data_IF_252295200633
#
_entry.id   IF_252295200633
#
_cell.length_a   1.000
_cell.length_b   1.000
_cell.length_c   1.000
_cell.angle_alpha   90.00
_cell.angle_beta   90.00
_cell.angle_gamma   90.00
#
_symmetry.space_group_name_H-M   'P 1'
#
loop_
_entity.id
_entity.type
_entity.pdbx_description
1 polymer ?
#
# COMPACT_ATOMS: atom_id res chain seq x y z
N UNK A 1 13.99 -8.85 -10.44
CA UNK A 1 13.12 -7.88 -11.01
C UNK A 1 13.39 -6.51 -10.95
N UNK A 2 12.74 -5.68 -11.55
CA UNK A 2 12.16 -3.91 -11.49
C UNK A 2 10.89 -4.36 -10.69
N UNK A 3 10.50 -3.65 -9.75
CA UNK A 3 9.30 -2.95 -9.09
C UNK A 3 9.11 -1.57 -8.94
N UNK A 4 7.85 -1.33 -9.54
CA UNK A 4 7.65 0.49 -9.41
C UNK A 4 6.63 0.69 -7.83
N UNK A 5 6.78 1.64 -7.19
CA UNK A 5 5.93 1.45 -5.89
C UNK A 5 5.17 2.79 -6.25
N UNK A 6 3.95 3.02 -6.24
CA UNK A 6 3.40 4.35 -6.50
C UNK A 6 2.34 4.59 -5.04
N UNK A 7 2.82 5.52 -4.22
CA UNK A 7 1.62 6.44 -3.45
C UNK A 7 0.66 7.26 -4.21
N UNK A 8 -0.56 7.35 -4.22
CA UNK A 8 -1.64 8.01 -4.38
C UNK A 8 -1.59 9.46 -3.81
N UNK A 9 -1.49 9.09 -2.29
CA UNK A 9 -2.25 10.38 -1.55
C UNK A 9 -1.05 10.99 -0.60
N UNK A 10 -0.01 10.70 -0.49
CA UNK A 10 0.70 10.73 0.80
C UNK A 10 2.10 11.42 0.54
N UNK A 11 2.59 12.24 1.49
CA UNK A 11 4.06 12.59 1.67
C UNK A 11 4.74 12.05 2.60
N UNK A 12 3.91 11.20 3.95
CA UNK A 12 4.71 10.43 4.62
C UNK A 12 4.27 9.15 3.86
N UNK A 13 5.20 8.21 5.15
CA UNK A 13 5.91 7.24 4.42
C UNK A 13 4.67 5.88 4.89
N UNK A 14 4.32 5.52 3.63
CA UNK A 14 3.33 4.52 3.87
C UNK A 14 3.74 3.33 3.99
N UNK A 15 3.30 2.45 5.34
CA UNK A 15 3.74 1.09 5.76
C UNK A 15 4.05 0.25 5.02
N UNK A 16 2.34 -0.24 4.48
CA UNK A 16 2.64 -1.40 3.25
C UNK A 16 3.61 -1.28 1.93
N UNK A 17 3.68 0.24 1.43
CA UNK A 17 4.43 0.76 0.29
C UNK A 17 6.10 0.23 0.99
N UNK A 18 6.36 0.22 1.67
CA UNK A 18 7.73 0.31 2.58
C UNK A 18 7.97 -1.15 2.99
N UNK A 19 6.96 -2.01 3.61
CA UNK A 19 6.96 -3.72 4.00
C UNK A 19 7.55 -4.16 2.32
N UNK A 20 6.57 -3.80 1.46
CA UNK A 20 6.57 -4.42 -0.43
C UNK A 20 8.49 -4.08 -0.88
N UNK A 21 8.64 -2.94 -0.43
CA UNK A 21 10.05 -2.30 -0.59
C UNK A 21 11.21 -3.09 -0.19
N UNK A 22 11.16 -3.44 0.72
CA UNK A 22 12.33 -4.35 2.15
C UNK A 22 11.79 -5.96 1.14
N UNK A 23 10.69 -6.05 1.27
CA UNK A 23 10.31 -7.63 0.71
C UNK A 23 11.32 -7.86 -0.76
N UNK A 24 11.24 -7.07 -1.43
CA UNK A 24 12.15 -6.91 -3.13
C UNK A 24 13.30 -6.33 -2.89
N UNK A 25 13.43 -5.85 -1.66
CA UNK A 25 15.32 -5.33 -1.95
C UNK A 25 15.88 -6.53 -1.37
N UNK A 26 15.39 -7.37 0.15
CA UNK A 26 15.80 -8.28 0.53
C UNK A 26 16.11 -9.78 -0.55
N UNK A 27 15.37 -9.57 -1.54
CA UNK A 27 15.28 -11.03 -2.61
C UNK A 27 16.10 -9.97 -3.90
N UNK A 28 17.30 -9.20 -3.76
CA UNK A 28 18.28 -8.57 -4.61
C UNK A 28 17.10 -7.82 -5.53
N UNK A 29 15.92 -7.78 -5.83
CA UNK A 29 15.11 -6.82 -6.64
C UNK A 29 15.06 -5.81 -6.78
N UNK A 30 14.81 -4.64 -7.63
CA UNK A 30 15.45 -3.28 -7.80
C UNK A 30 14.03 -2.24 -7.57
N UNK A 31 13.66 -1.37 -6.81
CA UNK A 31 12.90 -0.59 -6.11
C UNK A 31 13.14 0.41 -6.49
N UNK A 32 11.78 0.60 -7.49
CA UNK A 32 11.63 2.54 -8.24
C UNK A 32 10.32 2.72 -7.57
N UNK A 33 10.78 4.37 -6.78
CA UNK A 33 9.38 5.09 -6.62
C UNK A 33 8.84 5.92 -7.40
N UNK A 34 7.79 6.15 -7.40
CA UNK A 34 7.00 7.39 -7.93
C UNK A 34 7.27 7.91 -9.62
N UNK A 35 8.24 7.07 -9.81
CA UNK A 35 8.61 6.90 -12.06
C UNK A 35 7.31 6.37 -12.49
N UNK A 36 6.12 7.17 -12.54
CA UNK A 36 5.10 7.29 -13.79
C UNK A 36 5.30 6.48 -14.84
N UNK A 37 6.46 6.81 -15.75
CA UNK A 37 6.61 6.90 -16.75
C UNK A 37 7.48 4.99 -17.05
N UNK A 38 7.47 4.53 -16.16
CA UNK A 38 8.12 3.34 -15.84
C UNK A 38 6.62 2.05 -15.94
N UNK A 39 5.89 2.86 -15.50
CA UNK A 39 4.93 1.68 -15.63
C UNK A 39 4.56 1.03 -17.17
N UNK A 40 4.63 0.33 -17.01
CA UNK A 40 4.21 -0.89 -17.95
C UNK A 40 5.65 -1.31 -18.87
N UNK A 41 6.43 -0.80 -17.98
CA UNK A 41 7.74 -1.33 -18.37
C UNK A 41 9.13 -2.00 -17.08
N UNK A 42 8.10 -2.74 -16.33
CA UNK A 42 8.76 -3.31 -15.10
C UNK A 42 8.20 -4.31 -14.67
N UNK A 43 8.64 -5.18 -14.39
CA UNK A 43 7.66 -6.67 -14.28
C UNK A 43 6.59 -6.42 -13.11
N UNK A 44 7.08 -5.41 -11.96
CA UNK A 44 5.58 -5.47 -10.64
C UNK A 44 5.29 -4.25 -10.90
N UNK A 45 4.50 -3.21 -10.58
CA UNK A 45 4.00 -2.04 -9.81
C UNK A 45 2.69 -2.20 -8.87
N UNK A 46 2.99 -1.91 -7.81
CA UNK A 46 2.15 -1.79 -6.64
C UNK A 46 1.65 -0.36 -6.37
N UNK A 47 0.30 -0.15 -6.05
CA UNK A 47 -0.18 1.42 -5.71
C UNK A 47 -0.97 1.05 -4.60
N UNK A 48 -0.10 2.39 -3.80
CA UNK A 48 -1.60 2.67 -2.99
C UNK A 48 -2.32 3.74 -2.60
N UNK A 49 -3.60 3.31 -2.46
CA UNK A 49 -4.56 4.80 -2.45
C UNK A 49 -5.29 4.92 -0.86
N UNK A 50 -4.93 5.61 -0.12
CA UNK A 50 -5.56 5.62 0.83
C UNK A 50 -7.14 6.22 1.22
N UNK A 51 -7.51 7.18 0.55
CA UNK A 51 -8.33 8.04 0.21
C UNK A 51 -9.23 7.84 -1.08
N UNK A 52 -10.39 7.44 -0.66
CA UNK A 52 -11.80 6.99 -1.78
C UNK A 52 -12.38 8.27 -2.93
N UNK A 53 -11.76 9.46 -2.56
CA UNK A 53 -11.82 10.43 -3.66
C UNK A 53 -10.85 10.42 -4.55
N UNK A 54 -9.38 10.05 -4.19
CA UNK A 54 -8.42 9.61 -5.31
C UNK A 54 -8.96 8.06 -5.69
N UNK A 55 -9.48 7.64 -5.43
CA UNK A 55 -9.59 6.55 -6.48
C UNK A 55 -9.32 6.33 -7.73
N UNK A 56 -10.25 7.18 -8.50
CA UNK A 56 -10.17 7.66 -9.97
C UNK A 56 -8.56 7.64 -10.45
N UNK A 57 -7.33 8.25 -9.50
CA UNK A 57 -6.28 8.12 -10.21
C UNK A 57 -5.56 7.02 -9.97
N UNK A 58 -5.97 6.00 -8.75
CA UNK A 58 -5.11 4.81 -8.69
C UNK A 58 -6.05 3.71 -9.77
N UNK A 59 -7.01 4.01 -10.15
CA UNK A 59 -7.68 3.38 -11.66
C UNK A 59 -7.31 3.17 -12.91
N UNK A 60 -6.37 4.42 -13.15
CA UNK A 60 -5.24 4.77 -14.21
C UNK A 60 -4.35 3.28 -14.53
N UNK A 61 -3.76 3.06 -13.32
CA UNK A 61 -2.92 1.64 -12.82
C UNK A 61 -3.53 0.21 -13.03
N UNK A 62 -4.58 0.24 -13.92
CA UNK A 62 -5.07 -1.16 -14.43
C UNK A 62 -4.80 -2.43 -13.91
N UNK A 63 -3.30 -2.63 -14.58
CA UNK A 63 -2.46 -3.43 -14.64
C UNK A 63 -1.63 -3.91 -13.37
N UNK A 64 -1.56 -2.93 -12.23
CA UNK A 64 -1.48 -2.83 -11.01
C UNK A 64 -1.66 -3.42 -9.46
N UNK A 65 -1.00 -3.97 -8.97
CA UNK A 65 -1.60 -4.38 -7.82
C UNK A 65 -1.75 -2.94 -7.03
N UNK A 66 -3.32 -2.22 -7.03
CA UNK A 66 -3.85 -1.52 -6.01
C UNK A 66 -3.94 -1.92 -4.95
N UNK A 67 -3.71 -1.31 -3.85
CA UNK A 67 -4.64 -1.31 -2.09
C UNK A 67 -4.49 -0.31 -1.79
N UNK A 68 -5.09 -0.10 -0.25
CA UNK A 68 -5.72 1.02 0.75
C UNK A 68 -6.87 0.82 1.01
N UNK A 69 -7.38 1.59 1.49
CA UNK A 69 -8.73 1.57 2.13
C UNK A 69 -9.62 2.67 1.34
N UNK A 70 -8.85 3.35 -0.06
CA UNK A 70 -9.96 3.99 -0.70
C UNK A 70 -9.70 3.28 -1.39
N UNK A 71 -9.35 2.48 -2.07
CA UNK A 71 -9.50 1.44 -3.07
C UNK A 71 -10.29 0.02 -2.61
N UNK A 72 -9.75 -0.25 -1.75
CA UNK A 72 -10.56 -1.72 -1.16
C UNK A 72 -9.94 -1.45 0.34
N UNK A 73 -11.40 -1.65 1.11
CA UNK A 73 -11.10 -2.29 2.77
C UNK A 73 -10.58 -3.46 3.16
N UNK A 74 -11.05 -4.80 2.15
CA UNK A 74 -10.79 -5.90 2.78
C UNK A 74 -9.47 -6.30 1.74
N UNK A 75 -8.71 -5.65 0.97
CA UNK A 75 -7.60 -6.23 0.25
C UNK A 75 -6.38 -6.32 1.37
N UNK A 76 -5.85 -6.88 1.42
CA UNK A 76 -4.58 -7.20 2.54
C UNK A 76 -3.50 -7.83 1.48
N UNK A 77 -2.38 -6.85 2.23
CA UNK A 77 -1.01 -7.96 1.95
C UNK A 77 -1.22 -8.67 1.97
N UNK A 78 -0.05 -10.00 1.07
CA UNK A 78 0.31 -11.57 1.09
C UNK A 78 1.14 -11.14 2.49
N UNK A 79 0.87 -12.75 3.39
CA UNK A 79 1.53 -12.78 4.32
C UNK A 79 2.65 -12.48 5.14
N UNK A 80 3.31 -13.36 3.74
CA UNK A 80 4.73 -12.76 3.68
C UNK A 80 5.19 -11.71 3.73
N UNK A 81 4.80 -10.49 2.99
CA UNK A 81 5.04 -9.09 2.54
C UNK A 81 4.74 -8.25 3.92
N UNK A 82 3.48 -9.33 4.93
CA UNK A 82 2.86 -8.17 5.93
C UNK A 82 3.55 -8.62 7.05
N UNK A 83 4.68 -9.96 7.24
CA UNK A 83 5.40 -10.18 8.29
C UNK A 83 6.55 -9.39 8.29
N UNK A 84 6.61 -8.66 7.44
CA UNK A 84 7.99 -7.92 6.80
C UNK A 84 8.07 -6.77 8.09
N UNK A 85 9.05 -6.73 8.40
CA UNK A 85 9.52 -5.37 9.13
C UNK A 85 10.24 -4.32 8.55
N UNK A 86 9.71 -3.15 8.00
CA UNK A 86 10.31 -2.40 7.41
C UNK A 86 11.25 -1.20 8.27
N UNK A 87 12.63 -1.00 7.65
CA UNK A 87 13.28 0.38 8.43
C UNK A 87 13.20 1.19 8.65
N UNK A 88 11.39 1.48 8.91
CA UNK A 88 11.24 2.99 9.37
C UNK A 88 10.29 2.32 10.68
N UNK A 89 10.40 3.84 11.60
CA UNK A 89 9.67 4.01 12.44
C UNK A 89 9.00 4.87 12.60
N UNK A 90 7.11 4.30 12.65
CA UNK A 90 6.32 5.31 12.59
C UNK A 90 5.36 5.22 13.82
N UNK A 91 6.01 4.46 15.15
CA UNK A 91 5.03 4.49 16.29
C UNK A 91 3.99 2.98 16.27
N UNK A 92 2.67 3.81 16.79
CA UNK A 92 1.91 2.95 16.60
C UNK A 92 1.28 3.12 15.27
N UNK A 93 1.11 2.25 14.43
CA UNK A 93 0.28 2.64 13.01
C UNK A 93 -1.04 1.79 12.95
N UNK A 94 -1.45 1.32 14.65
CA UNK A 94 -2.79 0.57 14.21
C UNK A 94 -3.11 0.55 15.94
N UNK A 95 -4.37 0.74 16.68
CA UNK A 95 -4.36 0.51 17.77
C UNK A 95 -6.34 -0.78 17.75
N UNK A 96 -6.76 -0.79 16.33
CA UNK A 96 -7.39 -1.00 16.30
C UNK A 96 -9.08 -0.02 16.75
N UNK A 97 -10.18 0.10 16.28
CA UNK A 97 -11.53 0.52 16.82
C UNK A 97 -12.54 -0.59 17.42
N UNK A 98 -12.78 -0.45 18.22
CA UNK A 98 -14.29 -1.20 19.20
C UNK A 98 -15.30 -0.94 18.70
N UNK A 99 -15.24 0.30 18.53
CA UNK A 99 -16.97 1.54 18.11
C UNK A 99 -16.98 1.25 16.61
N UNK A 100 -18.50 0.29 16.73
CA UNK A 100 -18.95 -0.10 15.71
C UNK A 100 -19.70 1.19 14.96
N UNK A 101 -18.61 2.44 14.89
CA UNK A 101 -19.84 3.76 14.19
C UNK A 101 -20.45 3.68 13.22
N UNK A 102 -21.77 3.89 12.35
CA UNK A 102 -21.62 3.29 11.07
C UNK A 102 -21.05 4.59 9.96
N UNK A 103 -20.12 5.70 10.53
CA UNK A 103 -19.53 6.40 9.59
C UNK A 103 -17.84 5.72 9.67
N UNK A 104 -17.51 5.05 10.51
CA UNK A 104 -16.05 4.76 11.00
C UNK A 104 -15.63 3.58 10.11
N UNK A 105 -14.97 4.05 9.02
CA UNK A 105 -14.41 2.22 8.52
C UNK A 105 -13.01 1.64 9.02
N UNK A 106 -12.70 2.51 9.79
CA UNK A 106 -11.52 1.72 10.68
C UNK A 106 -12.22 0.70 11.79
N UNK A 107 -13.49 0.51 12.25
CA UNK A 107 -14.22 -0.76 12.57
C UNK A 107 -14.26 -1.76 11.71
N UNK A 108 -14.39 -1.43 10.37
CA UNK A 108 -14.14 -2.26 9.11
C UNK A 108 -12.64 -3.18 8.77
N UNK A 109 -12.11 -2.11 9.14
CA UNK A 109 -10.53 -2.74 8.79
C UNK A 109 -10.08 -3.65 9.83
N UNK A 110 -9.97 -2.90 11.04
CA UNK A 110 -9.27 -3.35 12.37
C UNK A 110 -10.06 -3.30 13.41
N UNK A 111 -11.21 -3.74 13.52
CA UNK A 111 -12.82 -3.59 14.98
C UNK A 111 -12.26 -5.12 14.54
N UNK A 112 -12.30 -5.81 16.01
CA UNK A 112 -13.09 -7.00 16.12
C UNK A 112 -14.07 -7.24 16.59
#
# INVERSE_FOLDING_TARGET
MKVLLIDIDSKIPNLALKKIEKYHLDRGDEVIWHNRLLYGQVDKTYVSCIFDWNKHRAAQFNSAEIGGSGYSIEKRLPSEIEAVKPRINLGFTTRGCFRKCPFCIVYLKEGN
#
